data_IF_859343107846
#
_entry.id   IF_859343107846
#
_cell.length_a   1.000
_cell.length_b   1.000
_cell.length_c   1.000
_cell.angle_alpha   90.00
_cell.angle_beta   90.00
_cell.angle_gamma   90.00
#
_symmetry.space_group_name_H-M   'P 1'
#
loop_
_entity.id
_entity.type
_entity.pdbx_description
1 polymer ?
#
# COMPACT_ATOMS: atom_id res chain seq x y z
N UNK A 1 -13.67 17.72 -0.01
CA UNK A 1 -12.68 16.23 0.37
C UNK A 1 -11.92 16.51 0.91
N UNK A 2 -11.37 15.79 2.04
CA UNK A 2 -10.00 16.04 2.59
C UNK A 2 -8.73 15.50 1.94
N UNK A 3 -7.91 15.88 2.26
CA UNK A 3 -6.56 15.33 2.07
C UNK A 3 -5.44 14.94 2.75
N UNK A 4 -4.17 13.61 2.31
CA UNK A 4 -3.49 12.99 3.67
C UNK A 4 -2.42 14.15 2.94
N UNK A 5 -1.84 14.46 3.74
CA UNK A 5 -0.39 15.19 3.14
C UNK A 5 1.08 14.25 3.96
N UNK A 6 1.60 13.65 3.31
CA UNK A 6 3.13 13.40 4.23
C UNK A 6 3.75 14.38 4.02
N UNK A 7 4.60 13.90 5.59
CA UNK A 7 5.51 15.41 6.25
C UNK A 7 7.18 14.96 6.41
N UNK A 8 7.43 15.21 6.15
CA UNK A 8 9.03 15.04 6.02
C UNK A 8 9.65 14.89 7.75
N UNK A 9 9.89 13.90 8.04
CA UNK A 9 9.94 13.95 9.95
C UNK A 9 11.05 15.05 10.04
N UNK A 10 12.06 15.09 9.62
CA UNK A 10 13.14 15.84 10.27
C UNK A 10 12.58 17.33 9.91
N UNK A 11 12.04 18.06 9.21
CA UNK A 11 12.06 19.30 8.87
C UNK A 11 10.28 19.84 9.31
N UNK A 12 9.39 19.11 9.11
CA UNK A 12 7.94 19.49 9.91
C UNK A 12 7.48 19.67 8.19
N UNK A 13 8.16 19.58 7.22
CA UNK A 13 7.52 20.29 5.93
C UNK A 13 6.56 19.06 5.11
N UNK A 14 5.85 19.97 4.45
CA UNK A 14 5.09 18.48 3.22
C UNK A 14 6.11 17.91 2.62
N UNK A 15 5.90 16.94 2.66
CA UNK A 15 6.75 15.99 1.50
C UNK A 15 5.85 15.69 0.50
N UNK A 16 5.85 14.93 -0.76
CA UNK A 16 5.35 14.53 -1.81
C UNK A 16 4.12 15.20 -2.05
N UNK A 17 3.03 14.60 -3.13
CA UNK A 17 2.59 15.14 -3.55
C UNK A 17 0.78 14.87 -2.45
N UNK A 18 -0.03 15.83 -2.33
CA UNK A 18 -1.54 15.14 -1.67
C UNK A 18 -2.18 13.98 -1.56
N UNK A 19 -1.84 13.42 -1.22
CA UNK A 19 -3.33 12.16 -1.53
C UNK A 19 -4.45 12.74 -1.23
N UNK A 20 -5.71 11.86 -1.99
CA UNK A 20 -6.65 11.80 -1.26
C UNK A 20 -7.44 11.42 -0.16
N UNK A 21 -7.97 11.92 0.53
CA UNK A 21 -8.77 10.63 1.47
C UNK A 21 -9.86 10.35 0.75
N UNK A 22 -10.15 8.77 0.77
CA UNK A 22 -10.94 7.65 0.44
C UNK A 22 -12.51 8.46 1.24
N UNK A 23 -13.12 8.16 0.51
CA UNK A 23 -14.48 9.23 0.98
C UNK A 23 -16.21 7.60 0.79
N UNK A 24 -16.93 7.46 1.24
CA UNK A 24 -17.63 6.33 1.65
C UNK A 24 -17.63 5.54 0.59
N UNK A 25 -17.89 6.20 -0.38
CA UNK A 25 -17.89 5.14 -1.61
C UNK A 25 -17.00 4.82 -2.37
N UNK A 26 -15.65 5.20 -2.21
CA UNK A 26 -14.67 4.70 -2.27
C UNK A 26 -14.05 3.35 -1.44
N UNK A 27 -14.69 3.70 0.01
CA UNK A 27 -14.58 2.31 0.36
C UNK A 27 -15.46 1.25 0.42
N UNK A 28 -16.55 1.54 0.09
CA UNK A 28 -17.69 0.60 -0.92
C UNK A 28 -17.56 -0.46 -1.41
N UNK A 29 -16.82 0.72 -2.56
CA UNK A 29 -15.95 -0.03 -3.75
C UNK A 29 -14.87 -1.29 -3.49
N UNK A 30 -14.05 -0.71 -2.42
CA UNK A 30 -13.11 -1.66 -2.07
C UNK A 30 -13.64 -2.97 -1.02
N UNK A 31 -14.38 -2.72 -0.67
CA UNK A 31 -15.21 -4.07 0.31
C UNK A 31 -16.28 -4.77 -0.75
N UNK A 32 -16.59 -4.33 -1.61
CA UNK A 32 -17.79 -5.03 -2.89
C UNK A 32 -16.57 -6.08 -3.19
N UNK A 33 -15.27 -4.98 -3.76
CA UNK A 33 -14.28 -6.26 -4.59
C UNK A 33 -12.90 -7.02 -3.72
N UNK A 34 -12.84 -6.95 -2.56
CA UNK A 34 -12.64 -7.85 -1.46
C UNK A 34 -13.46 -9.17 -1.18
N UNK A 35 -15.01 -8.42 -1.39
CA UNK A 35 -16.08 -9.85 -1.04
C UNK A 35 -16.31 -10.68 -2.15
N UNK A 36 -16.27 -9.78 -3.96
CA UNK A 36 -16.11 -10.58 -4.82
C UNK A 36 -15.11 -11.97 -4.86
N UNK A 37 -13.74 -11.26 -4.67
CA UNK A 37 -12.39 -11.90 -4.61
C UNK A 37 -12.33 -13.28 -3.71
N UNK A 38 -13.10 -13.10 -2.55
CA UNK A 38 -12.78 -13.98 -1.50
C UNK A 38 -12.73 -15.30 -1.38
N UNK A 39 -14.00 -15.24 -2.34
CA UNK A 39 -14.32 -17.02 -2.38
C UNK A 39 -13.33 -17.83 -3.05
N UNK A 40 -12.86 -17.22 -4.49
CA UNK A 40 -11.99 -17.70 -5.25
C UNK A 40 -10.46 -17.54 -4.53
N UNK A 41 -10.21 -16.60 -3.55
CA UNK A 41 -9.03 -16.52 -3.00
C UNK A 41 -8.85 -17.58 -1.48
N UNK A 42 -9.98 -18.05 -1.10
CA UNK A 42 -9.84 -19.03 -0.09
C UNK A 42 -9.99 -20.20 -0.42
N UNK A 43 -10.28 -20.78 -2.30
CA UNK A 43 -10.33 -21.67 -2.39
C UNK A 43 -9.11 -22.05 -3.20
N UNK A 44 -7.76 -20.84 -2.92
CA UNK A 44 -6.78 -21.31 -3.89
C UNK A 44 -5.70 -22.03 -3.35
N UNK A 45 -4.95 -22.76 -4.01
CA UNK A 45 -3.90 -23.45 -3.51
C UNK A 45 -2.76 -23.09 -2.66
N UNK A 46 -2.15 -23.67 -2.00
CA UNK A 46 -0.91 -23.53 -1.08
C UNK A 46 0.15 -23.10 -2.19
N UNK A 47 0.30 -23.61 -3.47
CA UNK A 47 1.41 -22.95 -3.83
C UNK A 47 0.93 -21.58 -4.88
N UNK A 48 -0.04 -21.26 -4.96
CA UNK A 48 -0.39 -20.75 -5.59
C UNK A 48 0.36 -19.06 -4.36
N UNK A 49 -0.78 -19.40 -3.60
CA UNK A 49 -0.14 -18.52 -2.38
C UNK A 49 1.27 -17.96 -2.41
N UNK A 50 1.65 -19.04 -2.24
CA UNK A 50 3.30 -18.77 -2.16
C UNK A 50 3.63 -18.63 -3.10
N UNK A 51 3.46 -18.42 -4.32
CA UNK A 51 4.17 -18.23 -5.63
C UNK A 51 3.66 -16.31 -5.80
N UNK A 52 2.74 -16.04 -5.24
CA UNK A 52 2.20 -14.70 -5.29
C UNK A 52 3.38 -14.18 -3.94
N UNK A 53 3.25 -14.67 -2.96
CA UNK A 53 4.20 -13.79 -1.62
C UNK A 53 5.42 -14.03 -2.40
N UNK A 54 6.02 -14.59 -2.88
CA UNK A 54 7.66 -14.49 -3.19
C UNK A 54 7.72 -13.14 -4.21
N UNK A 55 6.76 -13.17 -5.48
CA UNK A 55 6.58 -12.29 -6.40
C UNK A 55 6.55 -10.91 -5.88
N UNK A 56 5.99 -10.89 -4.64
CA UNK A 56 5.76 -9.69 -3.73
C UNK A 56 6.80 -9.36 -2.99
N UNK A 57 7.55 -10.35 -2.35
CA UNK A 57 9.09 -9.73 -1.71
C UNK A 57 10.09 -9.71 -3.12
N UNK A 58 10.15 -10.24 -3.79
CA UNK A 58 11.10 -9.84 -4.97
C UNK A 58 10.29 -8.56 -5.54
N UNK A 59 9.57 -7.75 -5.46
CA UNK A 59 9.04 -6.28 -5.90
C UNK A 59 9.48 -5.82 -5.05
N UNK A 60 9.37 -6.00 -3.84
CA UNK A 60 9.76 -5.21 -2.36
C UNK A 60 11.37 -5.13 -2.53
N UNK A 61 11.98 -5.99 -2.41
CA UNK A 61 13.34 -6.39 -2.78
C UNK A 61 14.12 -5.34 -4.05
N UNK A 62 13.48 -5.64 -5.51
CA UNK A 62 13.51 -4.47 -6.53
C UNK A 62 13.45 -3.40 -6.01
N UNK A 63 12.71 -2.82 -5.35
CA UNK A 63 12.30 -1.22 -5.61
C UNK A 63 12.81 -0.50 -4.13
N UNK A 64 13.65 -1.60 -2.85
CA UNK A 64 13.71 -1.45 -1.84
C UNK A 64 14.92 0.13 -1.44
N UNK A 65 15.35 0.65 -2.62
CA UNK A 65 16.18 1.79 -2.57
C UNK A 65 14.90 3.11 -2.21
N UNK A 66 14.21 2.67 -3.25
CA UNK A 66 13.11 4.23 -3.07
C UNK A 66 12.52 3.81 -1.58
N UNK A 67 11.70 2.63 -1.87
CA UNK A 67 10.93 2.33 -0.01
C UNK A 67 11.72 2.86 0.84
N UNK A 68 13.40 2.56 1.44
CA UNK A 68 13.92 2.68 2.08
C UNK A 68 14.28 4.44 2.29
N UNK A 69 14.33 5.06 1.02
CA UNK A 69 14.38 6.56 0.99
C UNK A 69 13.05 7.04 1.48
N UNK A 70 11.82 6.71 1.34
CA UNK A 70 10.68 7.16 1.33
C UNK A 70 10.35 6.96 3.17
N UNK A 71 10.46 5.58 3.33
CA UNK A 71 10.66 5.37 4.87
C UNK A 71 11.22 6.68 5.85
N UNK A 72 12.63 6.51 5.42
CA UNK A 72 13.18 7.00 6.34
C UNK A 72 13.20 8.65 6.13
N UNK A 73 13.02 9.24 4.76
CA UNK A 73 11.97 10.62 4.87
C UNK A 73 10.88 10.84 5.37
N UNK A 74 9.60 9.93 6.10
CA UNK A 74 8.83 10.01 6.66
C UNK A 74 8.06 9.85 7.92
N UNK A 75 9.89 9.04 8.42
CA UNK A 75 9.78 8.80 9.49
C UNK A 75 11.05 8.59 10.62
N UNK A 76 12.11 8.95 9.62
CA UNK A 76 13.54 9.52 10.33
C UNK A 76 13.95 8.03 10.81
N UNK A 77 13.26 7.25 10.18
CA UNK A 77 14.58 6.21 11.09
C UNK A 77 15.90 5.27 10.85
#
# INVERSE_FOLDING_TARGET
>A
MSQLQSVEARTGQAFGQPLQASNAADIDRAVQAAAQASAAWAASSGEARAKLLRGLADALEADRATLVELADTETAL
#
